data_IF_085876345252
#
_entry.id   IF_085876345252
#
_cell.length_a   1.000
_cell.length_b   1.000
_cell.length_c   1.000
_cell.angle_alpha   90.00
_cell.angle_beta   90.00
_cell.angle_gamma   90.00
#
_symmetry.space_group_name_H-M   'P 1'
#
loop_
_entity.id
_entity.type
_entity.pdbx_description
1 polymer ?
#
# COMPACT_ATOMS: atom_id res chain seq x y z
N UNK A 1 11.30 -17.53 13.75
CA UNK A 1 10.15 -17.89 12.85
C UNK A 1 9.74 -16.49 13.34
N UNK A 2 9.04 -15.80 11.83
CA UNK A 2 8.73 -14.59 11.73
C UNK A 2 7.28 -15.28 11.85
N UNK A 3 5.59 -14.03 12.03
CA UNK A 3 4.50 -14.57 11.99
C UNK A 3 4.03 -15.23 10.80
N UNK A 4 4.10 -14.38 9.66
CA UNK A 4 3.84 -14.28 8.79
C UNK A 4 4.17 -15.84 8.17
N UNK A 5 5.61 -16.18 8.45
CA UNK A 5 5.75 -17.80 7.88
C UNK A 5 5.11 -19.17 8.48
N UNK A 6 4.61 -18.62 9.78
CA UNK A 6 3.63 -19.43 10.56
C UNK A 6 2.49 -19.54 9.80
N UNK A 7 1.94 -18.88 9.45
CA UNK A 7 0.69 -18.26 8.36
C UNK A 7 0.65 -19.15 7.78
N UNK A 8 1.69 -18.66 6.72
CA UNK A 8 2.16 -19.28 5.07
C UNK A 8 1.75 -20.60 5.59
N UNK A 9 2.62 -21.17 6.69
CA UNK A 9 2.79 -22.60 6.76
C UNK A 9 1.86 -23.48 7.47
N UNK A 10 0.69 -22.63 8.00
CA UNK A 10 -0.88 -23.14 8.19
C UNK A 10 -1.22 -22.95 7.24
N UNK A 11 -1.09 -21.58 6.49
CA UNK A 11 -2.49 -22.04 5.56
C UNK A 11 -2.02 -22.86 4.18
N UNK A 12 -0.94 -23.44 4.11
CA UNK A 12 -0.51 -24.64 3.49
C UNK A 12 -0.55 -25.81 3.80
N UNK A 13 -0.82 -26.41 4.83
CA UNK A 13 -0.97 -27.67 5.70
C UNK A 13 -2.42 -27.89 5.56
N UNK A 14 -3.20 -26.74 5.42
CA UNK A 14 -4.68 -26.63 5.53
C UNK A 14 -5.28 -27.11 4.31
N UNK A 15 -4.63 -26.41 3.32
CA UNK A 15 -4.78 -26.62 1.84
C UNK A 15 -4.71 -27.79 1.17
N UNK A 16 -5.88 -28.06 -0.08
CA UNK A 16 -5.92 -29.60 -0.55
C UNK A 16 -5.18 -29.25 -2.16
N UNK A 17 -4.74 -28.30 -2.39
CA UNK A 17 -4.06 -27.82 -3.71
C UNK A 17 -2.45 -28.06 -3.22
N UNK A 18 -1.76 -28.53 -4.24
CA UNK A 18 -0.45 -28.55 -3.60
C UNK A 18 0.57 -27.26 -3.60
N UNK A 19 -0.08 -26.18 -4.20
CA UNK A 19 0.96 -25.02 -4.36
C UNK A 19 -0.63 -23.59 -3.78
N UNK A 20 -1.28 -23.50 -3.17
CA UNK A 20 -2.23 -22.05 -3.31
C UNK A 20 -1.33 -20.99 -3.42
N UNK A 21 -0.04 -20.62 -3.25
CA UNK A 21 0.58 -18.92 -3.56
C UNK A 21 1.54 -19.02 -4.69
N UNK A 22 1.36 -17.44 -5.23
CA UNK A 22 2.16 -17.58 -6.40
C UNK A 22 3.73 -17.34 -5.91
N UNK A 23 4.69 -18.04 -7.12
CA UNK A 23 5.76 -17.79 -6.72
C UNK A 23 6.63 -16.74 -6.45
N UNK A 24 6.11 -15.66 -7.02
CA UNK A 24 5.93 -14.14 -7.48
C UNK A 24 5.13 -13.77 -7.39
N UNK A 25 4.77 -12.93 -5.74
CA UNK A 25 3.74 -11.67 -5.47
C UNK A 25 4.27 -10.44 -6.17
N UNK A 26 5.36 -9.85 -6.54
CA UNK A 26 5.65 -8.90 -7.40
C UNK A 26 5.07 -8.66 -8.78
N UNK A 27 5.04 -9.87 -9.48
CA UNK A 27 4.97 -9.86 -10.98
C UNK A 27 3.22 -10.33 -10.34
N UNK A 28 2.69 -10.83 -9.95
CA UNK A 28 1.00 -11.39 -9.71
C UNK A 28 0.21 -9.98 -9.17
N UNK A 29 0.84 -8.94 -8.25
CA UNK A 29 0.61 -7.77 -8.25
C UNK A 29 0.27 -7.13 -8.78
N UNK A 30 1.74 -6.66 -10.38
CA UNK A 30 1.49 -5.87 -11.11
C UNK A 30 0.38 -5.24 -11.84
N UNK A 31 -0.06 -3.94 -11.43
CA UNK A 31 -0.88 -3.00 -12.29
C UNK A 31 -2.51 -3.84 -11.86
N UNK A 32 -2.09 -4.65 -10.44
CA UNK A 32 -4.09 -4.98 -10.45
C UNK A 32 -4.30 -3.88 -9.58
N UNK A 33 -5.78 -3.51 -9.59
CA UNK A 33 -6.79 -2.66 -8.66
C UNK A 33 -7.65 -3.75 -8.16
N UNK A 34 -8.24 -3.86 -6.74
CA UNK A 34 -9.44 -4.40 -6.17
C UNK A 34 -10.24 -3.52 -6.63
N UNK A 35 -11.20 -4.49 -6.98
CA UNK A 35 -12.24 -4.10 -7.96
C UNK A 35 -13.47 -4.79 -6.62
N UNK A 36 -14.75 -4.23 -5.83
CA UNK A 36 -15.80 -4.31 -4.95
C UNK A 36 -16.66 -5.10 -5.98
N UNK A 37 -17.20 -4.70 -6.98
CA UNK A 37 -18.23 -4.92 -7.54
C UNK A 37 -17.87 -6.53 -8.25
N UNK A 38 -16.72 -7.10 -8.14
CA UNK A 38 -16.91 -8.43 -8.54
C UNK A 38 -16.96 -9.25 -7.27
N UNK A 39 -18.08 -10.15 -7.13
CA UNK A 39 -18.16 -11.27 -6.40
C UNK A 39 -17.55 -12.71 -6.01
N UNK A 40 -16.39 -11.58 -5.63
CA UNK A 40 -14.94 -12.80 -5.18
C UNK A 40 -14.43 -13.05 -3.77
N UNK A 41 -14.80 -14.25 -3.46
CA UNK A 41 -14.03 -13.52 -2.04
C UNK A 41 -12.61 -13.60 -1.80
N UNK A 42 -11.76 -13.10 -0.92
CA UNK A 42 -10.58 -12.85 -0.45
C UNK A 42 -10.36 -13.78 -0.18
N UNK A 43 -8.23 -14.26 -0.56
CA UNK A 43 -7.89 -15.35 0.08
C UNK A 43 -7.93 -15.41 1.29
N UNK A 44 -8.03 -14.33 2.17
CA UNK A 44 -8.20 -14.20 3.20
C UNK A 44 -9.35 -14.85 3.73
N UNK A 45 -10.45 -14.85 3.58
CA UNK A 45 -11.63 -15.69 3.71
C UNK A 45 -11.81 -16.89 3.22
N UNK A 46 -11.27 -17.16 2.14
CA UNK A 46 -10.99 -18.40 1.62
C UNK A 46 -9.70 -19.38 2.43
N UNK A 47 -9.09 -18.71 2.60
CA UNK A 47 -7.97 -19.05 3.57
C UNK A 47 -8.24 -19.88 5.34
N UNK A 48 -9.30 -18.79 5.83
CA UNK A 48 -9.93 -18.48 7.01
C UNK A 48 -9.44 -18.18 8.19
N UNK A 49 -7.91 -16.85 7.35
CA UNK A 49 -7.45 -16.25 8.21
C UNK A 49 -7.96 -15.05 9.04
N UNK A 50 -7.66 -15.20 10.46
CA UNK A 50 -8.39 -13.95 10.81
C UNK A 50 -7.98 -12.22 10.75
N UNK A 51 -9.04 -11.38 11.16
CA UNK A 51 -8.56 -10.09 11.09
C UNK A 51 -7.13 -9.86 12.38
N UNK A 52 -7.41 -10.52 13.05
CA UNK A 52 -6.27 -10.74 14.35
C UNK A 52 -4.97 -11.16 13.80
N UNK A 53 -4.77 -12.05 13.25
CA UNK A 53 -4.03 -12.79 12.30
C UNK A 53 -2.91 -12.21 11.48
N UNK A 54 -3.83 -11.16 10.32
CA UNK A 54 -3.43 -10.05 9.25
C UNK A 54 -2.83 -9.18 10.52
N UNK A 55 -3.46 -8.84 11.44
CA UNK A 55 -2.88 -7.42 12.26
C UNK A 55 -1.59 -7.84 12.83
N UNK A 56 -1.21 -8.97 13.08
CA UNK A 56 -0.02 -9.62 13.72
C UNK A 56 0.83 -9.79 12.63
N UNK A 57 0.53 -10.10 11.69
CA UNK A 57 1.70 -9.64 10.51
C UNK A 57 1.51 -8.19 9.81
N UNK A 58 1.05 -7.80 10.23
CA UNK A 58 0.82 -5.81 10.03
C UNK A 58 2.03 -5.31 10.54
N UNK A 59 1.79 -5.68 11.87
CA UNK A 59 3.02 -4.87 13.02
C UNK A 59 3.96 -5.50 12.63
N UNK A 60 4.05 -6.66 11.67
CA UNK A 60 5.62 -7.28 11.83
C UNK A 60 6.06 -6.57 10.53
N UNK A 61 5.85 -6.40 9.42
CA UNK A 61 5.93 -5.74 7.98
C UNK A 61 6.21 -4.11 8.93
N UNK A 62 5.39 -3.22 9.49
CA UNK A 62 5.64 -2.21 10.23
C UNK A 62 6.85 -1.88 10.91
N UNK A 63 6.99 -2.94 11.91
CA UNK A 63 8.33 -3.36 12.83
C UNK A 63 9.83 -3.00 12.08
N UNK A 64 9.60 -4.25 10.77
CA UNK A 64 10.82 -4.20 9.58
C UNK A 64 10.82 -2.26 8.83
N UNK A 65 9.95 -1.74 8.80
CA UNK A 65 10.26 -0.65 7.85
C UNK A 65 10.30 0.06 8.55
N UNK A 66 10.07 0.82 10.58
CA UNK A 66 10.56 1.00 11.11
C UNK A 66 12.08 0.94 11.77
N UNK A 67 12.74 -0.28 11.49
CA UNK A 67 14.02 -1.10 11.78
C UNK A 67 15.07 -0.44 10.41
N UNK A 68 14.14 -0.26 9.26
CA UNK A 68 14.67 -0.38 7.82
C UNK A 68 15.28 -1.11 7.20
N UNK A 69 14.34 -2.16 7.42
CA UNK A 69 14.72 -3.79 6.94
C UNK A 69 13.31 -3.39 5.61
N UNK A 70 13.88 -2.26 4.95
CA UNK A 70 12.58 -2.55 4.08
C UNK A 70 12.27 -3.57 2.80
N UNK A 71 12.86 -4.06 2.33
CA UNK A 71 12.69 -5.35 1.71
C UNK A 71 11.82 -6.58 2.17
N UNK A 72 12.11 -6.54 3.82
CA UNK A 72 11.15 -7.56 4.58
C UNK A 72 9.85 -6.85 4.52
N UNK A 73 9.89 -5.79 4.73
CA UNK A 73 8.57 -4.79 5.14
C UNK A 73 7.99 -4.71 3.90
N UNK A 74 8.49 -4.57 2.59
CA UNK A 74 7.50 -4.40 1.31
C UNK A 74 7.44 -6.45 1.14
N UNK A 75 7.59 -6.96 1.12
CA UNK A 75 7.38 -8.68 0.77
C UNK A 75 6.45 -8.75 1.66
N UNK A 76 6.26 -8.30 3.14
CA UNK A 76 5.03 -8.78 4.37
C UNK A 76 3.98 -8.01 3.78
N UNK A 77 4.03 -7.04 3.33
CA UNK A 77 2.65 -6.09 3.07
C UNK A 77 2.73 -6.47 1.47
N UNK A 78 2.96 -7.08 0.63
CA UNK A 78 2.67 -7.80 -0.59
C UNK A 78 1.80 -9.11 -0.17
N UNK A 79 2.22 -9.49 0.75
CA UNK A 79 1.48 -10.60 1.40
C UNK A 79 -0.06 -10.19 1.85
N UNK A 80 0.26 -9.38 2.69
CA UNK A 80 -1.05 -8.74 3.25
C UNK A 80 -2.36 -8.26 2.12
N UNK A 81 -1.61 -7.37 0.91
CA UNK A 81 -2.37 -7.21 -0.05
C UNK A 81 -2.98 -8.39 -0.70
N UNK A 82 -2.33 -9.39 -0.79
CA UNK A 82 -2.72 -10.71 -1.10
C UNK A 82 -3.63 -11.37 -0.85
N UNK A 83 -3.27 -11.49 0.45
CA UNK A 83 -4.55 -11.83 1.71
C UNK A 83 -5.86 -11.13 1.31
N UNK A 84 -5.83 -9.72 1.86
CA UNK A 84 -7.12 -8.58 1.88
C UNK A 84 -6.91 -7.43 0.67
N UNK A 85 -6.82 -7.43 -0.91
CA UNK A 85 -6.53 -6.19 -1.00
C UNK A 85 -7.79 -5.14 -0.94
N UNK A 86 -8.40 -5.46 -0.36
CA UNK A 86 -9.30 -3.95 0.05
C UNK A 86 -9.09 -3.45 1.70
N UNK A 87 -7.85 -4.01 2.34
CA UNK A 87 -7.93 -3.13 3.35
C UNK A 87 -6.53 -2.18 2.90
N UNK A 88 -6.98 -0.48 3.14
CA UNK A 88 -5.93 0.44 2.69
C UNK A 88 -4.30 0.54 2.60
N UNK A 89 -4.66 0.23 4.12
CA UNK A 89 -3.25 0.31 5.35
C UNK A 89 -2.28 -0.34 4.52
N UNK A 90 -2.30 -1.73 4.14
CA UNK A 90 -1.70 -2.81 3.74
C UNK A 90 -1.01 -2.05 2.47
N UNK A 91 -2.19 -1.33 1.40
CA UNK A 91 -1.61 -0.65 0.36
C UNK A 91 -0.38 0.47 0.45
N UNK A 92 -1.12 1.61 1.48
CA UNK A 92 -0.14 2.59 1.89
C UNK A 92 0.80 2.45 2.28
N UNK A 93 1.28 1.40 3.33
CA UNK A 93 2.36 0.69 3.63
C UNK A 93 3.34 0.00 3.20
N UNK A 94 2.84 -1.07 1.55
CA UNK A 94 3.61 -1.46 0.70
C UNK A 94 4.27 0.11 0.02
N UNK A 95 3.03 0.73 -0.50
CA UNK A 95 3.64 1.94 -1.38
C UNK A 95 4.76 2.98 -0.18
N UNK A 96 4.81 2.97 1.23
CA UNK A 96 5.73 3.08 1.94
C UNK A 96 7.24 2.73 1.52
N UNK A 97 7.37 1.62 1.85
CA UNK A 97 8.51 0.64 1.69
C UNK A 97 9.08 0.86 0.49
N UNK A 98 8.50 0.39 -0.43
CA UNK A 98 8.77 0.73 -2.24
C UNK A 98 9.34 2.03 -1.96
N UNK A 99 8.65 3.65 -1.92
CA UNK A 99 9.22 4.29 -2.37
C UNK A 99 10.64 4.78 -1.56
N UNK A 100 10.78 4.66 0.05
CA UNK A 100 12.36 4.52 0.63
C UNK A 100 13.09 3.22 -0.09
N UNK A 101 12.89 2.62 -0.68
CA UNK A 101 13.45 1.69 -1.41
C UNK A 101 13.82 1.65 -3.34
N UNK A 102 13.65 3.65 -3.37
CA UNK A 102 13.33 3.62 -4.71
C UNK A 102 12.21 3.37 -5.72
N UNK A 103 11.47 2.12 -5.89
CA UNK A 103 10.96 1.52 -6.86
C UNK A 103 9.68 2.50 -6.97
N UNK A 104 9.65 3.72 -7.27
CA UNK A 104 9.03 4.68 -7.54
C UNK A 104 7.81 4.11 -8.64
N UNK A 105 7.70 3.58 -9.34
CA UNK A 105 6.83 2.98 -10.41
C UNK A 105 5.74 1.74 -9.32
N UNK A 106 6.29 1.28 -8.55
CA UNK A 106 5.86 0.31 -7.61
C UNK A 106 5.07 0.98 -6.75
N UNK A 107 5.75 2.21 -6.53
CA UNK A 107 4.73 2.93 -5.16
C UNK A 107 4.05 3.79 -5.33
N UNK A 108 4.14 4.21 -6.80
CA UNK A 108 3.04 4.81 -7.41
C UNK A 108 1.66 3.83 -7.65
N UNK A 109 1.87 2.76 -7.92
CA UNK A 109 0.83 1.76 -8.24
C UNK A 109 -0.12 1.75 -6.45
N UNK A 110 0.92 1.28 -5.59
CA UNK A 110 0.25 1.21 -4.15
C UNK A 110 -0.52 2.65 -3.99
N UNK A 111 0.24 3.99 -3.70
CA UNK A 111 -0.27 4.59 -3.36
C UNK A 111 -1.61 5.32 -4.37
N UNK A 112 -2.03 4.94 -5.76
CA UNK A 112 -3.07 4.70 -6.48
C UNK A 112 -4.48 3.63 -5.98
N UNK A 113 -3.55 2.62 -5.49
CA UNK A 113 -4.67 1.65 -4.97
C UNK A 113 -5.40 2.32 -3.46
N UNK A 114 -4.27 2.87 -2.63
CA UNK A 114 -4.67 3.20 -1.33
C UNK A 114 -5.69 4.44 -1.49
N UNK A 115 -5.73 5.46 -2.75
CA UNK A 115 -6.37 6.50 -3.13
C UNK A 115 -7.81 6.40 -3.70
N UNK A 116 -7.41 4.78 -4.29
CA UNK A 116 -8.50 4.47 -4.49
C UNK A 116 -10.10 3.98 -3.69
N UNK A 117 -9.32 3.27 -2.38
CA UNK A 117 -10.06 2.60 -1.13
C UNK A 117 -10.26 3.98 -0.22
N UNK A 118 -9.70 4.97 -0.25
CA UNK A 118 -9.58 6.48 0.48
C UNK A 118 -9.92 7.22 0.20
N UNK A 119 -10.91 7.58 -0.72
CA UNK A 119 -11.22 8.73 -1.93
C UNK A 119 -11.09 10.26 -1.40
N UNK A 120 -11.42 10.72 0.27
CA UNK A 120 -11.08 11.43 0.82
C UNK A 120 -9.80 12.18 1.28
N UNK A 121 -8.61 11.15 1.56
CA UNK A 121 -7.79 11.13 2.15
C UNK A 121 -6.30 12.00 1.29
N UNK A 122 -6.18 12.87 1.32
CA UNK A 122 -5.00 13.73 0.91
C UNK A 122 -3.73 12.96 0.69
N UNK A 123 -3.35 11.92 1.97
CA UNK A 123 -2.51 11.44 1.69
C UNK A 123 -1.52 10.92 0.71
N UNK A 124 -2.66 9.72 0.26
CA UNK A 124 -1.53 8.70 -1.05
C UNK A 124 -1.54 9.48 -2.50
N UNK A 125 -2.37 10.80 -2.49
CA UNK A 125 -1.84 11.74 -3.77
C UNK A 125 -0.82 12.59 -3.46
N UNK A 126 -0.55 12.94 -2.46
CA UNK A 126 0.86 13.78 -1.75
C UNK A 126 1.76 12.97 -1.69
N UNK A 127 1.91 11.61 -1.52
CA UNK A 127 3.00 10.86 -1.74
C UNK A 127 3.40 10.25 -2.99
N UNK A 128 2.32 10.43 -4.29
CA UNK A 128 2.37 10.23 -5.48
C UNK A 128 2.72 11.43 -6.36
N UNK A 129 2.94 12.61 -5.55
CA UNK A 129 3.22 13.79 -6.16
C UNK A 129 5.22 13.83 -5.71
N UNK A 130 5.63 13.28 -4.36
CA UNK A 130 6.83 13.13 -3.98
C UNK A 130 7.66 12.21 -5.14
N UNK A 131 7.09 11.32 -5.57
CA UNK A 131 7.17 9.81 -6.01
C UNK A 131 7.15 10.98 -7.56
N UNK A 132 6.16 11.48 -8.34
CA UNK A 132 6.71 12.11 -9.61
C UNK A 132 7.74 13.02 -9.57
N UNK A 133 7.99 13.61 -8.78
CA UNK A 133 8.98 14.61 -8.35
C UNK A 133 10.27 14.14 -8.59
N UNK A 134 10.56 12.90 -7.58
CA UNK A 134 11.96 12.19 -7.48
C UNK A 134 11.72 11.23 -9.19
N UNK A 135 11.34 11.27 -9.83
CA UNK A 135 11.17 10.66 -11.51
C UNK A 135 10.96 11.75 -12.31
N UNK A 136 11.78 13.10 -11.79
CA UNK A 136 11.18 14.39 -13.34
C UNK A 136 9.56 14.66 -13.69
N UNK A 137 8.80 13.71 -13.39
CA UNK A 137 7.56 13.99 -14.03
C UNK A 137 6.45 14.92 -13.60
N UNK A 138 7.25 16.01 -14.12
CA UNK A 138 6.82 17.56 -13.36
C UNK A 138 4.69 17.79 -13.69
N UNK A 139 4.55 17.29 -14.87
CA UNK A 139 3.50 17.03 -15.26
C UNK A 139 2.69 16.28 -14.08
N UNK A 140 2.75 15.18 -14.20
CA UNK A 140 2.29 14.10 -12.99
C UNK A 140 2.11 14.60 -11.58
N UNK A 141 3.47 15.29 -11.30
CA UNK A 141 3.57 15.65 -9.87
C UNK A 141 2.67 16.53 -9.50
N UNK A 142 2.37 17.35 -10.53
CA UNK A 142 1.40 18.74 -10.50
C UNK A 142 0.25 18.17 -10.19
N UNK A 143 -0.01 17.41 -10.95
CA UNK A 143 -1.63 16.78 -11.22
C UNK A 143 -2.23 15.88 -9.62
N UNK A 144 -0.91 15.40 -9.28
CA UNK A 144 -1.05 14.70 -7.76
C UNK A 144 -0.89 15.38 -6.69
N UNK A 145 -0.32 17.12 -7.08
CA UNK A 145 -0.27 17.48 -5.57
C UNK A 145 -1.49 18.58 -5.54
N UNK A 146 -2.21 18.60 -7.06
CA UNK A 146 -3.84 19.17 -6.86
C UNK A 146 -4.75 18.26 -6.52
N UNK A 147 -4.74 17.27 -6.61
CA UNK A 147 -5.71 16.00 -6.08
C UNK A 147 -5.66 16.02 -4.73
N UNK A 148 -4.33 16.09 -4.31
CA UNK A 148 -4.03 16.24 -2.78
C UNK A 148 -4.32 17.46 -2.08
N UNK A 149 -4.52 18.72 -2.39
CA UNK A 149 -4.66 20.21 -2.30
C UNK A 149 -6.27 20.12 -2.20
N UNK A 150 -7.14 19.50 -3.21
CA UNK A 150 -8.63 19.26 -3.48
C UNK A 150 -9.18 18.89 -1.94
N UNK A 151 -8.18 17.76 -1.93
CA UNK A 151 -8.38 16.76 -0.75
C UNK A 151 -8.53 17.31 0.71
N UNK A 152 -7.66 18.09 1.09
CA UNK A 152 -7.33 18.70 2.05
C UNK A 152 -7.81 20.03 2.27
N UNK A 153 -8.03 21.35 1.60
CA UNK A 153 -8.21 22.24 1.44
C UNK A 153 -9.31 23.00 2.48
N UNK A 154 -10.27 21.79 2.27
CA UNK A 154 -11.20 22.31 3.13
C UNK A 154 -11.52 21.60 4.33
N UNK A 155 -10.90 19.95 5.43
CA UNK A 155 -10.77 19.82 6.37
C UNK A 155 -9.68 20.43 7.24
N UNK A 156 -10.44 20.30 8.67
CA UNK A 156 -9.35 21.32 9.71
C UNK A 156 -8.30 20.09 9.98
N UNK A 157 -8.97 18.41 9.53
CA UNK A 157 -7.59 17.47 10.48
C UNK A 157 -6.26 17.27 9.43
N UNK A 158 -6.54 17.93 8.27
CA UNK A 158 -5.25 18.05 7.06
C UNK A 158 -4.63 19.62 7.56
N UNK A 159 -4.48 20.54 8.11
CA UNK A 159 -3.83 21.55 8.69
C UNK A 159 -2.13 21.77 7.91
N UNK A 160 -1.67 20.37 8.55
CA UNK A 160 -0.58 20.64 8.33
C UNK A 160 -0.18 20.25 6.73
N UNK A 161 -0.78 19.55 6.35
CA UNK A 161 -0.32 18.91 4.98
C UNK A 161 -0.71 20.09 3.97
N UNK A 162 -1.97 20.94 4.37
CA UNK A 162 -2.06 21.75 3.98
C UNK A 162 -0.91 23.31 3.58
N UNK A 163 -0.50 23.36 4.96
CA UNK A 163 0.63 24.30 5.08
C UNK A 163 2.06 24.11 3.81
N UNK A 164 2.13 22.80 3.98
CA UNK A 164 3.06 22.38 3.57
C UNK A 164 2.92 22.57 1.59
N UNK A 165 1.66 21.82 1.05
CA UNK A 165 1.08 22.23 -0.25
C UNK A 165 1.44 23.71 -0.67
N UNK A 166 0.82 24.87 0.09
CA UNK A 166 1.46 25.88 0.38
C UNK A 166 2.51 26.34 -0.38
N UNK A 167 3.79 26.26 0.19
CA UNK A 167 4.63 26.31 0.56
C UNK A 167 5.05 25.81 -0.74
N UNK A 168 5.08 24.61 -1.32
CA UNK A 168 5.87 23.78 -2.10
C UNK A 168 5.14 25.07 -3.64
N UNK A 169 4.10 25.43 -3.30
CA UNK A 169 3.31 26.15 -4.76
C UNK A 169 3.84 27.58 -4.68
N UNK A 170 4.38 28.10 -3.89
CA UNK A 170 5.08 29.62 -3.44
C UNK A 170 6.43 29.14 -4.11
N UNK A 171 6.93 27.89 -4.02
CA UNK A 171 8.61 27.80 -4.43
C UNK A 171 8.78 27.61 -5.51
N UNK A 172 7.63 26.54 -6.20
CA UNK A 172 7.75 25.87 -7.45
C UNK A 172 7.36 27.02 -8.85
#
# INVERSE_FOLDING_TARGET
MSYLAYLLEKVAASSKEDFPFPDDLESYLAGYFPNQDLPLDTYQKLFKISSEELERVYKEGYNAYLNREYQVSSETFRWLVFFNPFVSKFWFSLGASLHVSKLYPQALHAYAVTALLRDKDPYPHYYAYICYTLMDEHENANKALELAWERAKHHSAYQELKAEILDIKNHA
#
